data_IF_316100509776
#
_entry.id   IF_316100509776
#
_cell.length_a   1.000
_cell.length_b   1.000
_cell.length_c   1.000
_cell.angle_alpha   90.00
_cell.angle_beta   90.00
_cell.angle_gamma   90.00
#
_symmetry.space_group_name_H-M   'P 1'
#
loop_
_entity.id
_entity.type
_entity.pdbx_description
1 polymer ?
#
# COMPACT_ATOMS: atom_id res chain seq x y z
N UNK A 1 -9.56 -16.50 -12.30
CA UNK A 1 -8.12 -16.03 -13.13
C UNK A 1 -7.47 -16.68 -12.96
N UNK A 2 -8.13 -17.64 -14.24
CA UNK A 2 -6.60 -18.89 -14.66
C UNK A 2 -5.48 -18.47 -15.79
N UNK A 3 -6.14 -17.15 -15.68
CA UNK A 3 -5.03 -16.64 -16.93
C UNK A 3 -3.18 -16.43 -16.47
N UNK A 4 -2.28 -16.43 -17.32
CA UNK A 4 -0.98 -16.50 -17.02
C UNK A 4 -0.48 -15.20 -16.80
N UNK A 5 0.20 -14.75 -16.14
CA UNK A 5 0.92 -13.41 -16.07
C UNK A 5 1.12 -12.86 -17.40
N UNK A 6 1.54 -12.91 -18.25
CA UNK A 6 1.26 -12.45 -19.71
C UNK A 6 0.51 -12.43 -20.38
N UNK A 7 -0.82 -13.38 -20.28
CA UNK A 7 -2.13 -13.08 -20.84
C UNK A 7 -3.10 -12.43 -19.90
N UNK A 8 -2.66 -11.81 -18.69
CA UNK A 8 -3.73 -10.77 -17.90
C UNK A 8 -2.85 -9.39 -18.26
N UNK A 9 -1.32 -9.95 -18.43
CA UNK A 9 -0.96 -7.83 -18.80
C UNK A 9 -1.40 -7.61 -20.32
N UNK A 10 -1.68 -8.60 -21.02
CA UNK A 10 -1.70 -8.10 -22.80
C UNK A 10 -3.20 -8.64 -22.90
N UNK A 11 -4.58 -8.16 -21.87
CA UNK A 11 -5.74 -8.61 -22.22
C UNK A 11 -6.27 -7.52 -22.75
N UNK A 12 -7.23 -7.43 -23.91
CA UNK A 12 -7.46 -6.33 -24.83
C UNK A 12 -6.54 -5.69 -25.51
N UNK A 13 -5.48 -6.53 -25.41
CA UNK A 13 -4.30 -5.59 -26.24
C UNK A 13 -2.97 -6.60 -26.80
N UNK A 14 -3.62 -7.62 -27.41
CA UNK A 14 -2.69 -9.06 -27.57
C UNK A 14 -2.13 -8.67 -28.74
N UNK A 15 -0.82 -9.66 -28.81
CA UNK A 15 -0.31 -9.35 -29.63
C UNK A 15 -0.07 -10.27 -30.45
N UNK A 16 -0.64 -10.18 -31.95
CA UNK A 16 -1.26 -10.69 -33.07
C UNK A 16 -0.61 -10.61 -34.36
N UNK A 17 -0.38 -12.26 -34.90
CA UNK A 17 -0.16 -12.82 -36.50
C UNK A 17 -1.13 -12.76 -37.24
N UNK A 18 -1.89 -11.91 -37.72
CA UNK A 18 -2.74 -11.67 -38.79
C UNK A 18 -3.79 -12.13 -37.92
N UNK A 19 -5.03 -13.25 -38.17
CA UNK A 19 -5.99 -13.17 -37.44
C UNK A 19 -5.63 -13.86 -35.63
N UNK A 20 -4.43 -14.32 -35.83
CA UNK A 20 -4.01 -15.26 -34.34
C UNK A 20 -3.55 -14.42 -33.62
N UNK A 21 -3.82 -14.65 -32.40
CA UNK A 21 -2.62 -14.12 -30.99
C UNK A 21 -1.24 -14.99 -31.20
N UNK A 22 -0.31 -13.96 -31.20
CA UNK A 22 1.29 -14.37 -31.07
C UNK A 22 1.25 -14.21 -29.59
N UNK A 23 1.08 -15.67 -29.15
CA UNK A 23 1.46 -15.97 -27.69
C UNK A 23 2.56 -16.05 -27.48
N UNK A 24 3.68 -16.34 -28.32
CA UNK A 24 5.20 -16.24 -28.10
C UNK A 24 5.99 -14.80 -28.00
N UNK A 25 5.21 -13.90 -29.04
CA UNK A 25 5.50 -12.66 -29.17
C UNK A 25 5.50 -11.63 -27.98
N UNK A 26 3.67 -12.01 -26.88
CA UNK A 26 3.54 -11.55 -26.39
C UNK A 26 3.87 -11.93 -24.88
N UNK A 27 4.43 -13.24 -24.58
CA UNK A 27 5.10 -13.86 -23.58
C UNK A 27 6.47 -13.30 -23.21
N UNK A 28 7.11 -12.80 -24.61
CA UNK A 28 8.65 -12.23 -24.66
C UNK A 28 8.27 -10.86 -24.65
N UNK A 29 7.52 -9.77 -25.10
CA UNK A 29 7.01 -8.56 -24.36
C UNK A 29 7.29 -8.10 -23.05
N UNK A 30 6.31 -9.12 -22.76
CA UNK A 30 5.90 -9.14 -21.21
C UNK A 30 6.92 -9.58 -20.54
N UNK A 31 7.73 -10.73 -20.71
CA UNK A 31 9.03 -10.79 -19.62
C UNK A 31 10.12 -9.87 -19.85
N UNK A 32 10.41 -8.72 -20.78
CA UNK A 32 10.89 -7.75 -20.96
C UNK A 32 10.81 -6.85 -20.13
N UNK A 33 9.05 -6.35 -19.89
CA UNK A 33 8.92 -5.58 -18.84
C UNK A 33 9.13 -6.15 -17.41
N UNK A 34 8.97 -7.23 -17.09
CA UNK A 34 8.78 -7.81 -15.72
C UNK A 34 9.92 -7.57 -15.28
N UNK A 35 11.17 -8.05 -16.28
CA UNK A 35 12.52 -7.74 -15.70
C UNK A 35 12.79 -6.42 -15.47
N UNK A 36 12.48 -5.63 -16.80
CA UNK A 36 12.86 -4.16 -16.44
C UNK A 36 12.07 -3.93 -14.70
N UNK A 37 10.74 -4.41 -14.28
CA UNK A 37 10.24 -3.56 -13.19
C UNK A 37 10.86 -4.71 -11.96
N UNK A 38 11.90 -5.65 -12.57
CA UNK A 38 12.44 -6.29 -11.39
C UNK A 38 11.79 -7.32 -11.00
N UNK A 39 11.06 -7.87 -10.96
CA UNK A 39 9.71 -9.10 -11.23
C UNK A 39 10.81 -10.26 -11.24
N UNK A 40 10.81 -11.31 -10.16
CA UNK A 40 11.01 -12.28 -9.29
C UNK A 40 10.12 -13.76 -10.71
N UNK A 41 9.29 -13.43 -10.96
CA UNK A 41 7.84 -13.92 -11.77
C UNK A 41 8.10 -13.82 -13.19
N UNK A 42 7.73 -14.65 -13.66
CA UNK A 42 7.26 -15.02 -15.32
C UNK A 42 6.32 -14.73 -16.11
N UNK A 43 6.32 -14.55 -17.55
CA UNK A 43 5.02 -14.00 -18.19
C UNK A 43 4.07 -15.62 -18.16
N UNK A 44 4.75 -16.26 -18.51
CA UNK A 44 3.89 -17.86 -17.74
C UNK A 44 3.33 -18.47 -16.59
N UNK A 45 3.56 -17.71 -15.32
CA UNK A 45 3.14 -18.18 -14.00
C UNK A 45 1.76 -17.80 -14.17
N UNK A 46 1.09 -18.45 -13.27
CA UNK A 46 -0.17 -18.26 -13.14
C UNK A 46 0.13 -17.19 -11.94
N UNK A 47 -1.57 -15.90 -11.79
CA UNK A 47 -1.66 -15.41 -11.48
C UNK A 47 -1.57 -15.36 -10.02
N UNK A 48 -2.24 -16.70 -9.75
CA UNK A 48 -3.24 -17.63 -8.91
C UNK A 48 -1.88 -17.47 -7.44
N UNK A 49 -0.61 -17.96 -7.79
CA UNK A 49 0.54 -18.36 -7.21
C UNK A 49 1.75 -16.97 -6.52
N UNK A 50 0.50 -15.11 -7.08
CA UNK A 50 2.13 -14.34 -6.73
C UNK A 50 0.81 -13.87 -5.59
N UNK A 51 1.89 -13.15 -4.59
CA UNK A 51 1.43 -12.32 -3.61
C UNK A 51 0.88 -10.78 -3.94
N UNK A 52 -0.09 -10.17 -3.12
CA UNK A 52 -0.59 -9.04 -3.03
C UNK A 52 0.29 -7.96 -3.74
N UNK A 53 1.80 -8.17 -3.17
CA UNK A 53 2.42 -6.75 -3.59
C UNK A 53 3.26 -7.05 -5.08
N UNK A 54 3.53 -8.99 -5.81
CA UNK A 54 3.49 -9.27 -7.53
C UNK A 54 2.21 -8.89 -7.79
N UNK A 55 1.02 -8.95 -7.37
CA UNK A 55 -0.32 -8.41 -8.00
C UNK A 55 -0.08 -7.01 -8.00
N UNK A 56 0.73 -5.98 -7.69
CA UNK A 56 0.41 -4.73 -7.78
C UNK A 56 1.15 -4.51 -9.36
N UNK A 57 2.39 -5.45 -8.67
CA UNK A 57 3.77 -5.33 -10.31
C UNK A 57 2.69 -5.72 -11.43
N UNK A 58 1.85 -6.93 -11.63
CA UNK A 58 0.84 -6.99 -12.65
C UNK A 58 0.08 -5.98 -13.13
N UNK A 59 -0.13 -4.76 -12.76
CA UNK A 59 -0.92 -3.55 -12.81
C UNK A 59 -0.25 -2.83 -13.40
N UNK A 60 1.04 -2.55 -12.90
CA UNK A 60 1.96 -1.51 -13.23
C UNK A 60 2.57 -2.19 -15.08
N UNK A 61 3.21 -3.41 -14.78
CA UNK A 61 3.62 -4.27 -16.37
C UNK A 61 2.16 -3.85 -17.53
N UNK A 62 1.05 -4.02 -16.72
CA UNK A 62 0.05 -3.94 -17.96
C UNK A 62 -0.01 -2.54 -18.52
N UNK A 63 0.09 -1.59 -17.79
CA UNK A 63 -0.16 -0.12 -18.26
C UNK A 63 1.09 0.46 -19.02
N UNK A 64 2.31 -0.52 -18.84
CA UNK A 64 3.56 -0.48 -19.48
C UNK A 64 3.65 -1.14 -20.81
N UNK A 65 2.86 -2.54 -20.57
CA UNK A 65 2.49 -2.93 -22.05
C UNK A 65 1.90 -2.06 -23.16
N UNK A 66 0.78 -1.66 -22.34
CA UNK A 66 -0.16 -0.33 -23.22
C UNK A 66 0.43 0.70 -23.47
N UNK A 67 1.99 0.81 -23.39
CA UNK A 67 2.51 2.41 -22.84
C UNK A 67 1.48 3.45 -22.93
N UNK A 68 0.82 3.18 -21.53
CA UNK A 68 0.57 4.13 -21.15
C UNK A 68 1.12 5.72 -20.81
N UNK A 69 0.96 6.84 -20.96
CA UNK A 69 1.48 7.93 -20.63
C UNK A 69 0.80 9.08 -19.47
N UNK A 70 -0.19 8.22 -18.77
CA UNK A 70 -0.55 8.53 -17.65
C UNK A 70 -1.34 7.22 -17.06
N UNK A 71 -0.46 6.99 -15.60
CA UNK A 71 -0.92 5.68 -14.65
C UNK A 71 -1.53 6.36 -13.66
N UNK A 72 -2.72 5.71 -13.04
CA UNK A 72 -3.63 6.47 -11.78
C UNK A 72 -3.60 4.73 -11.09
N UNK A 73 -2.70 5.31 -9.61
CA UNK A 73 -2.92 4.23 -8.33
C UNK A 73 -4.23 5.14 -7.30
N UNK A 74 -4.42 4.33 -7.22
CA UNK A 74 -5.92 4.59 -5.91
C UNK A 74 -5.19 3.00 -4.80
N UNK A 75 -4.76 4.29 -3.71
CA UNK A 75 -4.42 3.30 -2.38
C UNK A 75 -3.39 2.07 -2.29
N UNK A 76 -2.32 2.02 -3.51
CA UNK A 76 -1.93 0.37 -4.18
C UNK A 76 -1.05 0.70 -2.72
N UNK A 77 -1.13 1.23 -1.40
CA UNK A 77 0.10 0.20 -0.58
C UNK A 77 -0.82 0.25 0.39
N UNK A 78 -1.81 -0.22 0.26
CA UNK A 78 -3.11 -0.28 2.20
C UNK A 78 -2.67 -1.59 1.78
N UNK A 79 -2.69 -2.86 1.13
CA UNK A 79 -2.12 -4.69 1.70
C UNK A 79 -0.72 -4.89 1.33
N UNK A 80 -0.12 -3.63 1.41
CA UNK A 80 1.74 -3.91 1.39
C UNK A 80 2.82 -3.89 2.42
N UNK A 81 3.25 -4.45 2.61
CA UNK A 81 4.56 -4.24 3.84
C UNK A 81 5.37 -3.19 3.56
N UNK A 82 5.91 -2.79 4.55
CA UNK A 82 6.77 -1.68 4.50
C UNK A 82 7.89 -1.43 3.38
N UNK A 83 8.79 -2.36 3.35
CA UNK A 83 9.44 -3.25 2.24
C UNK A 83 8.76 -3.33 0.77
N UNK A 84 7.86 -3.64 0.73
CA UNK A 84 6.95 -3.49 -0.68
C UNK A 84 6.45 -2.29 -1.00
N UNK A 85 6.54 -1.53 -0.11
CA UNK A 85 6.15 0.09 -0.19
C UNK A 85 7.02 0.87 -0.56
N UNK A 86 8.44 0.76 -0.24
CA UNK A 86 9.31 1.53 -0.40
C UNK A 86 10.04 0.89 -2.02
N UNK A 87 9.48 -0.31 -2.23
CA UNK A 87 9.86 -0.79 -3.51
C UNK A 87 8.98 -0.21 -4.60
N UNK A 88 7.87 0.02 -3.99
CA UNK A 88 6.83 0.51 -5.13
C UNK A 88 7.27 1.95 -5.56
N UNK A 89 6.98 2.81 -4.09
CA UNK A 89 7.22 4.16 -4.23
C UNK A 89 9.04 4.40 -5.26
N UNK A 90 9.47 3.31 -4.97
CA UNK A 90 11.11 3.90 -5.87
C UNK A 90 10.42 3.58 -7.45
N UNK A 91 10.13 2.48 -7.69
CA UNK A 91 9.78 2.31 -9.08
C UNK A 91 8.79 3.22 -9.33
N UNK A 92 7.77 3.91 -8.62
CA UNK A 92 7.02 4.89 -9.17
C UNK A 92 8.18 6.14 -9.64
N UNK A 93 8.83 6.44 -9.04
CA UNK A 93 9.63 7.59 -9.13
C UNK A 93 10.31 7.14 -10.71
N UNK A 94 10.61 5.83 -10.60
CA UNK A 94 11.32 5.67 -11.98
C UNK A 94 10.62 5.84 -12.99
N UNK A 95 9.14 5.18 -13.17
CA UNK A 95 8.40 5.46 -14.11
C UNK A 95 8.33 7.21 -14.51
N UNK A 96 8.40 7.83 -13.78
CA UNK A 96 7.90 9.57 -13.74
C UNK A 96 9.43 9.67 -14.39
N UNK A 97 10.87 9.61 -13.73
CA UNK A 97 12.04 9.78 -14.56
C UNK A 97 11.99 9.55 -16.37
N UNK A 98 11.26 8.31 -16.86
CA UNK A 98 10.75 8.27 -17.56
C UNK A 98 10.10 8.71 -19.03
N UNK A 99 9.44 9.96 -18.00
CA UNK A 99 8.47 10.81 -18.48
C UNK A 99 7.12 10.21 -18.24
N UNK A 100 6.60 9.06 -17.90
CA UNK A 100 5.14 8.79 -17.32
C UNK A 100 4.63 9.83 -16.22
N UNK A 101 3.61 10.34 -16.49
CA UNK A 101 2.52 11.02 -15.29
C UNK A 101 1.91 10.53 -14.75
N UNK A 102 2.20 10.42 -13.27
CA UNK A 102 1.46 9.70 -12.39
C UNK A 102 0.32 10.58 -11.44
N UNK A 103 -0.89 10.11 -11.60
CA UNK A 103 -1.79 10.13 -11.18
C UNK A 103 -1.91 9.15 -8.96
N UNK A 104 -1.36 9.98 -8.05
CA UNK A 104 -1.33 9.03 -7.01
C UNK A 104 -2.56 9.06 -6.02
N UNK A 105 -3.47 8.45 -5.58
CA UNK A 105 -4.56 8.44 -4.37
C UNK A 105 -3.76 7.80 -2.99
N UNK A 106 -3.85 8.04 -2.04
CA UNK A 106 -3.44 7.83 -0.60
C UNK A 106 -4.33 8.68 0.27
N UNK A 107 -4.43 7.95 1.37
CA UNK A 107 -4.08 8.95 2.51
C UNK A 107 -3.29 8.44 3.90
N UNK A 108 -1.93 8.24 2.91
CA UNK A 108 -0.73 8.30 3.37
C UNK A 108 -0.15 8.97 3.30
N UNK A 109 0.02 10.20 4.08
CA UNK A 109 1.20 11.99 3.96
C UNK A 109 2.18 11.08 4.09
N UNK A 110 3.09 10.30 4.26
CA UNK A 110 4.46 10.07 4.21
C UNK A 110 4.98 9.48 3.00
N UNK A 111 3.91 8.99 2.17
CA UNK A 111 3.65 8.62 0.64
C UNK A 111 3.95 9.48 -0.06
N UNK A 112 2.79 10.71 0.12
CA UNK A 112 2.38 12.19 -0.63
C UNK A 112 4.21 12.90 -0.47
N UNK A 113 4.63 12.77 0.75
CA UNK A 113 5.94 13.78 1.04
C UNK A 113 7.10 13.10 0.18
N UNK A 114 7.49 11.80 0.04
CA UNK A 114 7.83 10.83 -0.90
C UNK A 114 7.86 11.18 -2.49
N UNK A 115 6.94 11.49 -2.80
CA UNK A 115 6.72 11.01 -4.21
C UNK A 115 6.20 12.48 -5.04
N UNK A 116 5.11 13.06 -4.08
CA UNK A 116 4.57 14.32 -5.01
C UNK A 116 5.15 15.00 -5.79
N UNK A 117 4.68 15.87 -6.21
CA UNK A 117 5.45 17.24 -6.48
C UNK A 117 3.88 18.36 -6.72
N UNK A 118 3.10 17.94 -6.47
CA UNK A 118 1.57 18.82 -6.13
C UNK A 118 0.87 17.60 -5.29
N UNK A 119 0.07 18.03 -4.48
CA UNK A 119 -1.05 17.02 -3.75
C UNK A 119 -2.61 18.46 -3.71
N UNK A 120 -3.51 17.78 -4.34
CA UNK A 120 -4.72 18.34 -4.62
C UNK A 120 -5.56 17.62 -3.49
N UNK A 121 -5.80 18.53 -2.40
CA UNK A 121 -7.01 18.22 -1.13
C UNK A 121 -8.31 17.96 -1.61
N UNK A 122 -8.79 17.25 -1.25
CA UNK A 122 -10.32 16.61 -1.65
C UNK A 122 -11.37 16.19 0.53
N UNK A 123 -12.50 16.79 0.65
CA UNK A 123 -12.36 16.48 2.10
C UNK A 123 -14.36 16.52 1.48
N UNK A 124 -15.14 15.74 2.14
CA UNK A 124 -16.21 15.54 1.71
C UNK A 124 -17.08 15.77 0.29
N UNK A 125 -16.24 15.43 -1.03
CA UNK A 125 -16.35 15.40 -2.47
C UNK A 125 -16.18 16.52 -2.30
N UNK A 126 -15.64 17.55 -2.01
CA UNK A 126 -15.49 18.81 -2.23
C UNK A 126 -13.95 19.15 -2.89
N UNK A 127 -13.51 19.91 -3.53
CA UNK A 127 -12.10 20.57 -3.83
C UNK A 127 -11.81 21.27 -3.08
N UNK A 128 -10.58 21.59 -2.19
CA UNK A 128 -10.16 22.67 -1.11
C UNK A 128 -8.78 23.44 -1.48
N UNK A 129 -7.64 22.72 -2.29
CA UNK A 129 -6.63 23.41 -2.43
C UNK A 129 -6.04 22.48 -3.45
N UNK A 130 -5.18 23.08 -4.22
CA UNK A 130 -3.73 21.99 -4.02
C UNK A 130 -2.51 22.97 -3.62
N UNK A 131 -1.57 22.45 -3.10
CA UNK A 131 -0.03 22.10 -2.38
C UNK A 131 0.73 22.13 -3.27
N UNK A 132 1.81 22.61 -3.45
CA UNK A 132 3.02 22.70 -3.72
C UNK A 132 3.73 22.12 -2.66
N UNK A 133 4.99 20.30 -3.07
CA UNK A 133 4.87 19.64 -1.64
C UNK A 133 6.23 19.88 -1.48
N UNK A 134 6.65 20.73 -2.03
CA UNK A 134 8.31 21.27 -1.80
C UNK A 134 8.19 22.50 -0.89
N UNK A 135 7.38 22.93 -0.80
CA UNK A 135 7.18 24.35 0.21
C UNK A 135 6.14 23.96 1.24
N UNK A 136 5.45 22.87 0.91
CA UNK A 136 4.08 22.60 1.92
C UNK A 136 4.52 21.74 3.57
N UNK A 137 4.53 22.24 4.37
CA UNK A 137 4.39 21.09 6.02
C UNK A 137 3.31 20.14 6.04
N UNK A 138 4.13 19.56 6.78
CA UNK A 138 3.06 18.22 6.89
C UNK A 138 1.89 18.72 7.78
N UNK A 139 1.75 19.40 8.52
CA UNK A 139 1.39 20.10 9.59
C UNK A 139 -0.39 20.97 8.86
N UNK A 140 0.63 21.68 7.72
CA UNK A 140 -0.03 22.86 6.90
C UNK A 140 -1.20 21.66 5.51
N UNK A 141 -0.53 20.30 5.21
CA UNK A 141 -1.22 19.54 4.65
C UNK A 141 -2.17 18.78 5.47
N UNK A 142 -2.04 18.39 6.49
CA UNK A 142 -3.08 17.80 7.71
C UNK A 142 -4.86 18.94 8.22
N UNK A 143 -3.90 20.33 8.18
CA UNK A 143 -5.16 20.98 8.61
C UNK A 143 -6.22 21.87 7.47
N UNK A 144 -5.39 21.52 6.40
CA UNK A 144 -6.24 21.65 4.58
C UNK A 144 -7.10 20.31 4.66
N UNK A 145 -7.00 19.10 5.11
CA UNK A 145 -7.37 17.74 5.24
C UNK A 145 -8.31 17.80 6.26
N UNK A 146 -8.11 18.18 7.78
CA UNK A 146 -9.15 17.67 8.66
C UNK A 146 -9.93 18.97 8.99
N UNK A 147 -9.30 20.15 8.31
CA UNK A 147 -10.36 21.79 8.26
C UNK A 147 -10.09 22.37 9.70
N UNK A 148 -9.78 21.89 10.77
CA UNK A 148 -9.51 22.24 12.28
C UNK A 148 -7.94 22.50 12.37
N UNK A 149 -7.58 23.54 13.49
CA UNK A 149 -6.48 23.02 13.75
C UNK A 149 -6.22 21.64 14.56
N UNK A 150 -5.54 21.10 14.46
CA UNK A 150 -5.14 19.41 14.85
C UNK A 150 -4.45 19.95 16.22
N UNK A 151 -3.72 20.75 16.24
CA UNK A 151 -3.55 21.29 17.89
C UNK A 151 -4.42 21.14 18.93
N UNK A 152 -5.50 20.73 18.67
CA UNK A 152 -6.73 20.65 19.91
C UNK A 152 -7.07 19.17 20.02
N UNK A 153 -5.88 18.45 19.03
CA UNK A 153 -6.25 16.23 19.30
C UNK A 153 -4.92 15.86 20.14
N UNK A 154 -3.86 16.58 20.00
CA UNK A 154 -2.26 16.00 20.14
C UNK A 154 -2.53 15.46 21.66
N UNK A 155 -3.19 15.85 22.58
CA UNK A 155 -2.95 15.38 24.22
C UNK A 155 -4.41 15.33 24.57
N UNK A 156 -4.69 14.01 24.22
CA UNK A 156 -5.44 13.31 25.33
C UNK A 156 -4.73 13.59 27.29
N UNK A 157 -4.80 14.51 27.74
CA UNK A 157 -4.89 14.51 29.15
C UNK A 157 -5.30 13.79 29.86
N UNK A 158 -5.85 12.28 29.69
CA UNK A 158 -6.18 11.52 30.45
C UNK A 158 -4.83 11.33 30.99
N UNK A 159 -5.01 11.72 32.31
CA UNK A 159 -4.04 11.24 33.79
C UNK A 159 -4.40 9.69 33.27
N UNK A 160 -3.72 8.84 32.55
CA UNK A 160 -3.10 7.00 33.11
C UNK A 160 -4.17 6.75 33.71
N UNK A 161 -5.13 6.18 33.33
CA UNK A 161 -6.07 5.42 34.40
C UNK A 161 -5.48 4.99 35.77
N UNK A 162 -5.52 5.68 36.78
CA UNK A 162 -4.94 5.60 37.80
C UNK A 162 -5.37 4.13 38.54
N UNK A 163 -4.61 2.71 38.17
CA UNK A 163 -4.93 1.86 38.95
C UNK A 163 -6.64 1.26 39.03
N UNK A 164 -6.95 1.34 38.51
CA UNK A 164 -8.33 0.71 38.29
C UNK A 164 -8.38 -0.38 38.75
N UNK A 165 -9.70 -1.48 38.99
CA UNK A 165 -9.96 -2.83 39.17
C UNK A 165 -9.23 -3.66 38.33
N UNK A 166 -8.28 -4.13 37.84
CA UNK A 166 -7.99 -5.12 37.24
C UNK A 166 -9.18 -6.32 36.79
N UNK A 167 -9.48 -5.90 35.28
CA UNK A 167 -10.65 -6.97 34.88
C UNK A 167 -10.42 -8.08 34.00
N UNK A 168 -9.22 -7.77 33.24
CA UNK A 168 -8.37 -9.10 32.44
C UNK A 168 -7.29 -9.07 33.14
N UNK A 169 -6.41 -10.60 33.35
CA UNK A 169 -5.33 -10.34 33.23
C UNK A 169 -4.65 -11.62 32.53
N UNK A 170 -3.60 -11.74 31.08
CA UNK A 170 -3.20 -12.50 30.42
C UNK A 170 -1.94 -13.26 31.76
N UNK A 171 -1.10 -14.07 31.82
CA UNK A 171 -0.12 -14.29 32.48
C UNK A 171 0.45 -15.44 31.43
N UNK A 172 1.94 -15.11 30.98
CA UNK A 172 2.68 -16.16 30.37
C UNK A 172 2.05 -17.10 28.96
N UNK A 173 0.95 -16.22 28.83
CA UNK A 173 -0.02 -16.36 27.36
C UNK A 173 0.75 -17.12 26.07
N UNK A 174 1.41 -18.72 26.01
CA UNK A 174 1.47 -19.29 24.42
C UNK A 174 1.00 -20.25 23.84
N UNK A 175 1.39 -19.37 22.55
CA UNK A 175 0.73 -20.62 21.85
C UNK A 175 1.82 -21.09 20.56
N UNK A 176 1.81 -22.32 20.83
CA UNK A 176 2.93 -23.23 19.99
C UNK A 176 3.18 -22.82 18.73
N UNK A 177 4.10 -22.11 17.93
CA UNK A 177 4.48 -21.83 16.52
C UNK A 177 4.07 -20.61 15.96
N UNK A 178 3.73 -20.09 17.07
CA UNK A 178 2.58 -18.73 16.66
C UNK A 178 3.14 -17.37 17.73
N UNK A 179 3.04 -17.67 18.93
CA UNK A 179 3.87 -16.13 20.00
C UNK A 179 3.86 -17.01 21.38
N UNK A 180 4.93 -16.26 22.29
CA UNK A 180 5.45 -16.83 23.26
C UNK A 180 5.30 -15.92 24.09
N UNK A 181 5.11 -16.16 25.80
CA UNK A 181 5.68 -15.18 26.89
C UNK A 181 4.64 -13.60 26.66
N UNK A 182 3.37 -14.06 26.15
CA UNK A 182 2.24 -12.37 25.95
C UNK A 182 1.89 -12.70 27.89
N UNK A 183 1.93 -11.36 28.35
CA UNK A 183 1.41 -10.76 29.53
C UNK A 183 0.85 -9.48 29.52
N UNK A 184 0.07 -9.14 29.97
CA UNK A 184 -0.56 -7.60 29.89
C UNK A 184 -1.83 -7.91 31.00
N UNK A 185 -2.11 -6.97 31.53
CA UNK A 185 -3.64 -6.14 32.53
C UNK A 185 -3.97 -5.31 32.08
N UNK A 186 -5.70 -5.35 31.85
CA UNK A 186 -6.60 -4.87 31.05
C UNK A 186 -7.31 -4.24 32.76
N UNK A 187 -7.37 -2.78 32.88
CA UNK A 187 -8.03 -2.27 34.10
C UNK A 187 -9.22 -1.76 33.89
N UNK A 188 -10.23 -1.22 34.37
CA UNK A 188 -11.77 -1.33 34.44
C UNK A 188 -11.54 0.51 33.65
N UNK A 189 -12.15 0.81 32.43
CA UNK A 189 -12.46 2.24 32.04
C UNK A 189 -10.80 2.53 30.87
N UNK A 190 -10.13 1.25 30.71
CA UNK A 190 -8.94 1.28 30.59
C UNK A 190 -9.30 1.28 28.86
N UNK A 191 -8.52 1.83 27.65
CA UNK A 191 -8.16 1.29 26.33
C UNK A 191 -6.85 0.91 25.99
N UNK A 192 -6.74 -0.65 26.19
CA UNK A 192 -5.14 -1.61 25.58
C UNK A 192 -5.35 -1.36 24.30
N UNK A 193 -4.01 -1.09 23.72
CA UNK A 193 -4.09 -0.83 22.35
C UNK A 193 -2.80 -2.07 21.95
N UNK A 194 -2.98 -2.96 21.10
CA UNK A 194 -1.98 -3.40 20.48
C UNK A 194 -1.38 -3.16 19.58
N UNK A 195 -0.40 -2.72 19.15
CA UNK A 195 0.18 -2.11 17.72
C UNK A 195 1.18 -3.10 17.62
N UNK A 196 1.89 -3.20 16.45
CA UNK A 196 2.94 -3.62 15.77
C UNK A 196 2.73 -3.68 14.29
N UNK A 197 3.69 -4.21 13.16
CA UNK A 197 3.65 -4.56 11.80
C UNK A 197 2.38 -5.65 11.36
N UNK A 198 2.90 -5.78 10.41
CA UNK A 198 1.72 -6.69 9.51
C UNK A 198 2.97 -7.97 9.70
N UNK A 199 1.87 -9.00 9.90
CA UNK A 199 2.95 -10.59 10.93
C UNK A 199 3.23 -10.49 11.77
N UNK A 200 3.04 -9.38 13.00
CA UNK A 200 3.38 -9.56 14.36
C UNK A 200 2.17 -10.56 15.40
N UNK A 201 1.57 -11.46 14.28
CA UNK A 201 0.61 -11.25 15.72
C UNK A 201 -0.61 -11.34 16.57
N UNK A 202 -0.92 -9.76 16.62
CA UNK A 202 -1.62 -9.29 17.29
C UNK A 202 -3.12 -10.14 17.33
N UNK A 203 -3.14 -10.30 15.82
CA UNK A 203 -4.73 -11.35 16.26
C UNK A 203 -4.84 -12.43 16.53
N UNK A 204 -3.98 -12.86 16.43
CA UNK A 204 -3.79 -14.13 17.08
C UNK A 204 -3.41 -14.42 18.74
N UNK A 205 -2.88 -13.30 19.22
CA UNK A 205 -2.94 -13.18 20.72
C UNK A 205 -5.05 -12.86 20.86
N UNK A 206 -5.28 -11.88 20.47
CA UNK A 206 -6.49 -11.41 20.73
C UNK A 206 -7.34 -12.73 20.56
N UNK A 207 -6.99 -13.74 19.81
CA UNK A 207 -7.65 -15.05 19.68
C UNK A 207 -7.97 -15.95 21.02
N UNK A 208 -6.62 -15.96 21.23
CA UNK A 208 -5.97 -16.79 22.52
C UNK A 208 -7.07 -17.15 23.45
#
# INVERSE_FOLDING_TARGET
TELTVGQNIALGYEVTRGFFVDYDAMYKKTDVILEKLGCKFRSRDRVTSLSTGEMQMILIAKALFHNAKIISFDEPTSALTDREVDRLLKMIMELKDQGITILYITHRLDEVFAIADRASILRDGTYITTLNMKETSKEELIRHMVGRDVSAYAVRNNPLCAAGEVVLEARDLCKNGVFEHISFELHRGEILSFAGLVGSKRTDVMRA
#
